data_IF_779741940119
#
_entry.id   IF_779741940119
#
_cell.length_a   1.000
_cell.length_b   1.000
_cell.length_c   1.000
_cell.angle_alpha   90.00
_cell.angle_beta   90.00
_cell.angle_gamma   90.00
#
_symmetry.space_group_name_H-M   'P 1'
#
loop_
_entity.id
_entity.type
_entity.pdbx_description
1 polymer ?
#
# COMPACT_ATOMS: atom_id res chain seq x y z
N UNK A 1 -14.88 -32.45 0.44
CA UNK A 1 -14.34 -31.91 -0.34
C UNK A 1 -13.24 -30.54 -0.04
N UNK A 2 -12.69 -30.77 -0.15
CA UNK A 2 -11.05 -29.87 0.21
C UNK A 2 -11.57 -28.05 -0.63
N UNK A 3 -12.19 -27.56 0.08
CA UNK A 3 -11.81 -26.05 -0.50
C UNK A 3 -10.29 -25.76 -0.66
N UNK A 4 -10.38 -26.25 -2.31
CA UNK A 4 -8.44 -25.60 -2.81
C UNK A 4 -8.31 -24.08 -2.83
N UNK A 5 -7.93 -23.51 -1.69
CA UNK A 5 -7.26 -21.98 -2.30
C UNK A 5 -6.53 -21.96 -3.51
N UNK A 6 -6.89 -21.91 -4.36
CA UNK A 6 -6.20 -21.26 -5.19
C UNK A 6 -6.13 -20.26 -5.06
N UNK A 7 -4.70 -19.69 -4.82
CA UNK A 7 -4.24 -18.02 -4.46
C UNK A 7 -3.65 -17.79 -6.03
N UNK A 8 -4.39 -16.62 -6.99
CA UNK A 8 -4.17 -15.85 -7.93
C UNK A 8 -3.22 -14.98 -7.40
N UNK A 9 -1.55 -15.12 -7.38
CA UNK A 9 -0.29 -14.53 -6.88
C UNK A 9 -0.34 -12.84 -8.36
N UNK A 10 -1.18 -13.45 -9.11
CA UNK A 10 -0.93 -11.88 -10.25
C UNK A 10 -1.66 -10.79 -9.74
N UNK A 11 -3.18 -11.70 -9.32
CA UNK A 11 -4.23 -10.71 -8.44
C UNK A 11 -3.93 -9.67 -7.41
N UNK A 12 -3.01 -10.24 -6.35
CA UNK A 12 -2.70 -9.90 -5.73
C UNK A 12 -1.70 -8.63 -5.52
N UNK A 13 -0.67 -9.28 -6.73
CA UNK A 13 0.15 -8.22 -7.00
C UNK A 13 -0.38 -6.91 -7.87
N UNK A 14 -1.54 -7.47 -8.29
CA UNK A 14 -1.68 -6.10 -8.86
C UNK A 14 -2.75 -5.37 -8.01
N UNK A 15 -3.76 -6.14 -7.30
CA UNK A 15 -3.95 -5.42 -6.02
C UNK A 15 -2.68 -4.43 -4.75
N UNK A 16 -1.47 -4.28 -4.74
CA UNK A 16 -0.52 -4.26 -3.77
C UNK A 16 -0.02 -2.93 -4.60
N UNK A 17 0.31 -3.14 -6.11
CA UNK A 17 0.68 -2.25 -7.18
C UNK A 17 -0.66 -0.83 -7.39
N UNK A 18 -1.86 -1.36 -7.08
CA UNK A 18 -2.77 -0.07 -7.25
C UNK A 18 -2.76 0.90 -5.54
N UNK A 19 -2.63 -0.02 -4.57
CA UNK A 19 -2.28 0.61 -3.47
C UNK A 19 -0.97 1.49 -3.56
N UNK A 20 -0.53 1.19 -3.93
CA UNK A 20 1.19 1.85 -4.18
C UNK A 20 0.69 3.37 -4.68
N UNK A 21 -0.11 2.86 -6.19
CA UNK A 21 -0.36 4.26 -6.65
C UNK A 21 -1.01 5.42 -6.27
N UNK A 22 -2.22 4.73 -5.63
CA UNK A 22 -3.33 5.59 -4.08
C UNK A 22 -2.03 6.42 -3.37
N UNK A 23 -1.23 5.60 -2.69
CA UNK A 23 -0.20 6.43 -2.09
C UNK A 23 0.46 7.74 -2.42
N UNK A 24 0.88 7.32 -3.45
CA UNK A 24 1.47 8.13 -4.31
C UNK A 24 0.66 9.35 -5.17
N UNK A 25 -0.22 9.06 -5.59
CA UNK A 25 -1.32 10.27 -5.60
C UNK A 25 -1.48 11.31 -4.18
N UNK A 26 -1.72 10.43 -3.46
CA UNK A 26 -2.20 10.86 -1.97
C UNK A 26 -0.99 12.33 -1.26
N UNK A 27 0.59 11.63 -2.11
CA UNK A 27 2.04 12.91 -2.12
C UNK A 27 2.13 13.45 -2.66
N UNK A 28 1.14 13.85 -3.54
CA UNK A 28 1.37 14.44 -4.68
C UNK A 28 0.11 15.25 -4.47
N UNK A 29 -0.87 15.16 -3.90
CA UNK A 29 -2.24 15.43 -3.47
C UNK A 29 -1.95 17.29 -2.19
N UNK A 30 -0.92 16.28 -1.45
CA UNK A 30 -0.44 16.61 -0.18
C UNK A 30 0.76 17.57 -0.70
N UNK A 31 1.53 17.69 -1.39
CA UNK A 31 2.11 18.47 -2.05
C UNK A 31 1.72 19.41 -2.65
N UNK A 32 0.90 19.50 -3.27
CA UNK A 32 0.10 20.52 -4.25
C UNK A 32 -0.35 21.76 -2.99
N UNK A 33 -1.26 20.83 -1.51
CA UNK A 33 -1.47 22.04 -0.61
C UNK A 33 -0.50 22.32 0.04
N UNK A 34 0.59 22.05 0.33
CA UNK A 34 1.78 22.39 0.67
C UNK A 34 1.91 23.65 -0.44
N UNK A 35 1.90 24.09 -1.41
CA UNK A 35 2.44 24.95 -2.30
C UNK A 35 1.89 26.09 -2.51
N UNK A 36 0.29 25.86 -1.84
CA UNK A 36 -0.45 27.02 -1.55
C UNK A 36 -0.21 28.24 -0.57
N UNK A 37 0.04 29.48 -1.19
CA UNK A 37 0.55 30.59 -0.95
C UNK A 37 -0.50 31.35 -0.64
N UNK A 38 -1.29 30.76 0.92
CA UNK A 38 -2.58 31.62 1.83
C UNK A 38 -2.07 32.72 1.99
N UNK A 39 -0.97 32.84 2.62
CA UNK A 39 -0.26 34.11 3.08
C UNK A 39 0.02 35.36 2.54
N UNK A 40 -0.19 35.11 0.96
CA UNK A 40 0.68 36.23 0.21
C UNK A 40 -0.84 36.56 -0.60
N UNK A 41 -0.38 37.47 -1.34
CA UNK A 41 -1.02 38.38 -2.89
C UNK A 41 -2.42 38.55 -2.07
N UNK A 42 -3.31 38.71 -3.14
CA UNK A 42 -4.91 39.42 -2.76
C UNK A 42 -5.52 38.66 -1.62
N UNK A 43 -5.12 37.39 -1.88
CA UNK A 43 -5.93 36.49 -0.65
C UNK A 43 -5.37 36.92 0.81
N UNK A 44 -4.14 36.54 0.86
CA UNK A 44 -3.34 37.76 2.07
C UNK A 44 -4.58 38.97 2.53
N UNK A 45 -4.27 39.90 1.23
CA UNK A 45 -4.61 40.96 1.44
C UNK A 45 -6.28 41.21 2.07
N UNK A 46 -7.48 40.13 1.72
CA UNK A 46 -9.14 39.95 1.55
C UNK A 46 -9.07 38.81 2.78
N UNK A 47 -8.84 38.01 2.99
CA UNK A 47 -8.79 36.52 3.89
C UNK A 47 -7.89 36.07 4.64
N UNK A 48 -7.22 36.90 4.98
CA UNK A 48 -5.69 36.62 6.14
C UNK A 48 -6.52 36.07 7.33
N UNK A 49 -8.01 36.91 7.67
CA UNK A 49 -8.32 36.31 9.10
C UNK A 49 -8.95 34.74 9.11
N UNK A 50 -9.12 34.13 7.78
CA UNK A 50 -9.40 33.21 7.30
C UNK A 50 -8.33 32.25 7.65
N UNK A 51 -7.43 32.61 7.25
CA UNK A 51 -6.18 31.80 6.97
C UNK A 51 -5.85 30.44 8.13
N UNK A 52 -5.88 31.51 10.03
CA UNK A 52 -5.47 30.61 10.50
C UNK A 52 -6.70 29.01 10.99
N UNK A 53 -7.82 29.25 10.43
CA UNK A 53 -8.99 28.68 10.12
C UNK A 53 -8.67 27.14 9.11
N UNK A 54 -8.35 27.42 8.06
CA UNK A 54 -8.16 26.77 6.76
C UNK A 54 -6.87 26.01 6.91
N UNK A 55 -5.69 26.74 7.95
CA UNK A 55 -4.46 26.04 8.34
C UNK A 55 -4.78 24.88 9.64
N UNK A 56 -6.08 25.06 10.14
CA UNK A 56 -6.07 23.98 11.16
C UNK A 56 -6.84 23.11 10.61
N UNK A 57 -7.97 22.97 9.62
CA UNK A 57 -8.72 21.91 8.32
C UNK A 57 -7.47 21.20 7.63
N UNK A 58 -6.52 22.27 7.25
CA UNK A 58 -5.51 21.44 6.10
C UNK A 58 -4.66 20.50 7.29
N UNK A 59 -4.75 20.90 8.26
CA UNK A 59 -3.40 20.34 9.29
C UNK A 59 -4.33 18.90 9.95
N UNK A 60 -5.69 18.90 9.61
CA UNK A 60 -6.01 17.87 10.50
C UNK A 60 -6.41 16.89 9.03
N UNK A 61 -7.15 17.20 7.57
CA UNK A 61 -6.68 16.82 6.59
C UNK A 61 -5.04 15.51 6.02
N UNK A 62 -4.23 16.55 6.31
CA UNK A 62 -3.31 16.15 6.22
C UNK A 62 -2.69 15.04 7.07
N UNK A 63 -3.03 14.99 8.74
CA UNK A 63 -2.87 13.59 9.07
C UNK A 63 -3.52 12.48 8.86
N UNK A 64 -5.07 12.82 8.63
CA UNK A 64 -5.92 11.79 7.81
C UNK A 64 -5.41 10.94 6.55
N UNK A 65 -4.36 12.25 5.70
CA UNK A 65 -4.37 11.26 4.81
C UNK A 65 -2.73 10.63 4.89
N UNK A 66 -2.14 11.25 5.90
CA UNK A 66 -0.44 10.21 6.21
C UNK A 66 -1.06 8.98 6.78
N UNK A 67 -2.04 9.07 7.27
CA UNK A 67 -2.48 7.36 8.15
C UNK A 67 -3.25 6.67 6.78
N UNK A 68 -3.91 7.16 5.79
CA UNK A 68 -4.15 6.55 5.03
C UNK A 68 -3.42 6.42 3.71
N UNK A 69 -2.33 6.80 3.87
CA UNK A 69 -0.92 6.69 3.05
C UNK A 69 -0.39 5.31 3.72
N UNK A 70 -0.25 5.47 4.67
CA UNK A 70 0.69 4.32 5.57
C UNK A 70 0.09 3.22 5.56
N UNK A 71 -1.34 3.30 5.55
CA UNK A 71 -2.00 1.68 5.43
C UNK A 71 -2.09 1.36 4.10
N UNK A 72 -2.06 2.03 3.41
CA UNK A 72 -2.12 1.11 1.46
C UNK A 72 -0.76 1.14 1.57
N UNK A 73 0.53 1.77 2.17
CA UNK A 73 2.14 1.14 1.91
C UNK A 73 1.85 -0.79 2.70
N UNK A 74 1.48 -0.13 3.98
CA UNK A 74 1.67 -1.68 4.87
C UNK A 74 0.56 -2.34 4.03
N UNK A 75 -0.47 -2.42 3.55
CA UNK A 75 -1.37 -3.49 3.05
C UNK A 75 -0.83 -4.17 1.80
N UNK A 76 0.05 -3.19 0.52
CA UNK A 76 1.24 -3.45 -0.33
C UNK A 76 2.11 -4.34 0.03
N UNK A 77 2.61 -4.30 1.38
CA UNK A 77 3.57 -4.73 2.06
C UNK A 77 2.95 -6.21 2.33
N UNK A 78 2.17 -6.02 2.60
CA UNK A 78 1.46 -7.73 3.05
C UNK A 78 0.92 -8.34 2.25
N UNK A 79 0.45 -7.62 1.32
CA UNK A 79 0.01 -8.58 -0.06
C UNK A 79 0.81 -9.36 -0.92
N UNK A 80 2.56 -8.64 -0.74
CA UNK A 80 3.49 -9.23 -1.01
C UNK A 80 3.89 -10.37 -0.28
N UNK A 81 4.26 -10.38 0.84
CA UNK A 81 4.58 -10.70 1.63
C UNK A 81 3.84 -12.21 1.88
N UNK A 82 2.87 -11.98 1.53
CA UNK A 82 1.77 -13.37 1.27
C UNK A 82 1.54 -14.01 0.24
N UNK A 83 2.17 -13.60 -0.80
CA UNK A 83 2.27 -14.42 -1.99
C UNK A 83 4.00 -14.96 -2.07
N UNK A 84 5.07 -14.41 -1.25
CA UNK A 84 6.14 -14.94 -0.79
C UNK A 84 6.18 -16.32 -0.11
N UNK A 85 5.40 -16.07 1.19
CA UNK A 85 5.15 -17.04 1.85
C UNK A 85 4.88 -18.51 0.97
N UNK A 86 3.52 -18.22 -0.10
CA UNK A 86 2.83 -19.19 -0.91
C UNK A 86 3.96 -19.57 -1.48
N UNK A 87 4.98 -18.93 -2.37
CA UNK A 87 5.92 -19.33 -2.93
C UNK A 87 6.58 -20.02 -2.12
N UNK A 88 7.43 -20.05 -0.76
CA UNK A 88 7.62 -20.52 -0.32
C UNK A 88 7.21 -22.01 0.26
N UNK A 89 6.03 -21.71 0.16
CA UNK A 89 5.14 -23.42 0.82
C UNK A 89 5.15 -24.51 -0.25
N UNK A 90 4.51 -23.81 -1.36
CA UNK A 90 5.17 -24.31 -2.77
C UNK A 90 6.24 -25.00 -3.31
N UNK A 91 7.41 -24.52 -3.07
CA UNK A 91 8.45 -24.93 -3.02
C UNK A 91 8.89 -25.97 -2.07
N UNK A 92 8.66 -25.63 -0.87
CA UNK A 92 9.02 -26.75 0.40
C UNK A 92 8.69 -28.24 -0.38
N UNK A 93 6.75 -28.23 -0.79
CA UNK A 93 6.34 -29.26 -0.93
C UNK A 93 6.51 -30.04 -2.10
N UNK A 94 7.18 -29.25 -3.03
CA UNK A 94 7.97 -30.03 -4.19
C UNK A 94 9.23 -30.41 -3.75
N UNK A 95 9.69 -30.27 -3.31
CA UNK A 95 11.40 -30.71 -2.32
C UNK A 95 10.72 -31.73 -1.86
N UNK A 96 9.76 -31.96 -0.96
CA UNK A 96 9.80 -32.66 0.18
C UNK A 96 8.95 -33.96 -1.14
N UNK A 97 8.33 -33.70 -1.54
CA UNK A 97 7.86 -34.45 -3.13
C UNK A 97 9.20 -35.06 -3.99
N UNK A 98 10.30 -34.34 -3.92
CA UNK A 98 11.29 -35.16 -4.83
C UNK A 98 11.61 -35.94 -3.79
N UNK A 99 11.78 -35.54 -2.72
CA UNK A 99 13.14 -36.32 -1.52
C UNK A 99 12.29 -37.59 -1.33
N UNK A 100 10.80 -37.84 -1.20
CA UNK A 100 10.00 -38.86 -1.08
C UNK A 100 10.28 -39.91 -2.30
N UNK A 101 10.59 -39.57 -3.61
CA UNK A 101 10.67 -39.68 -5.21
C UNK A 101 12.13 -40.79 -5.52
N UNK A 102 12.88 -39.87 -4.65
CA UNK A 102 13.86 -40.48 -4.79
C UNK A 102 14.32 -41.28 -3.57
N UNK A 103 13.84 -41.79 -2.31
CA UNK A 103 13.70 -42.81 -1.40
C UNK A 103 13.09 -43.92 -2.20
N UNK A 104 12.22 -43.91 -3.04
CA UNK A 104 11.60 -44.72 -3.42
C UNK A 104 12.26 -45.47 -4.68
N UNK A 105 12.87 -44.67 -5.27
CA UNK A 105 13.47 -45.59 -6.21
C UNK A 105 14.50 -45.81 -5.84
N UNK A 106 15.11 -46.19 -4.62
CA UNK A 106 16.81 -46.23 -4.49
C UNK A 106 16.08 -48.01 -3.18
N UNK A 107 15.21 -48.51 -3.20
CA UNK A 107 14.63 -49.68 -2.49
C UNK A 107 14.09 -50.66 -3.73
#
# INVERSE_FOLDING_TARGET
MSEQISIDAETLLAQARDSERAAEAIAHARGAVGSMDLGGGAFGIMCAFLVPIAQSVTAMADRTLVEAQSMLEREAEALRATVDDFDRLEAGAVEGLRALGAGMSDS
#
